data_IF_324380626738
#
_entry.id   IF_324380626738
#
_cell.length_a   1.000
_cell.length_b   1.000
_cell.length_c   1.000
_cell.angle_alpha   90.00
_cell.angle_beta   90.00
_cell.angle_gamma   90.00
#
_symmetry.space_group_name_H-M   'P 1'
#
loop_
_entity.id
_entity.type
_entity.pdbx_description
1 polymer ?
#
# COMPACT_ATOMS: atom_id res chain seq x y z
N UNK A 1 -0.50 -19.84 -13.11
CA UNK A 1 -1.12 -18.42 -12.69
C UNK A 1 -2.60 -18.31 -13.22
N UNK A 2 -3.13 -17.90 -12.42
CA UNK A 2 -4.48 -17.49 -12.28
C UNK A 2 -4.49 -16.07 -12.85
N UNK A 3 -4.29 -16.08 -14.25
CA UNK A 3 -4.24 -14.23 -14.64
C UNK A 3 -5.64 -13.39 -13.89
N UNK A 4 -5.20 -12.29 -14.13
CA UNK A 4 -5.83 -11.22 -13.32
C UNK A 4 -7.33 -11.06 -13.85
N UNK A 5 -8.51 -11.73 -13.89
CA UNK A 5 -9.52 -12.08 -14.92
C UNK A 5 -10.30 -10.86 -14.17
N UNK A 6 -10.54 -9.65 -14.87
CA UNK A 6 -11.04 -8.52 -14.88
C UNK A 6 -10.42 -7.51 -13.71
N UNK A 7 -8.85 -7.64 -13.77
CA UNK A 7 -8.03 -6.93 -13.44
C UNK A 7 -6.97 -5.81 -13.69
N UNK A 8 -6.48 -4.99 -13.72
CA UNK A 8 -5.75 -3.70 -13.88
C UNK A 8 -4.82 -3.13 -13.38
N UNK A 9 -3.16 -2.63 -13.64
CA UNK A 9 -2.92 -1.73 -13.10
C UNK A 9 -3.29 -0.58 -12.84
N UNK A 10 -3.18 0.88 -12.11
CA UNK A 10 -3.18 2.02 -12.64
C UNK A 10 -2.20 2.42 -13.50
N UNK A 11 -2.80 2.97 -14.68
CA UNK A 11 -1.92 4.01 -15.36
C UNK A 11 -1.02 5.07 -14.75
N UNK A 12 0.05 5.59 -14.90
CA UNK A 12 1.33 6.43 -14.57
C UNK A 12 0.15 7.94 -14.16
N UNK A 13 -0.56 8.29 -15.51
CA UNK A 13 -2.04 9.40 -15.19
C UNK A 13 -2.94 8.83 -14.08
N UNK A 14 -3.56 8.12 -14.07
CA UNK A 14 -4.12 8.08 -12.19
C UNK A 14 -3.54 7.29 -11.67
N UNK A 15 -2.39 7.10 -11.22
CA UNK A 15 -1.19 6.87 -9.70
C UNK A 15 -1.34 8.40 -9.70
N UNK A 16 -0.77 9.62 -10.77
CA UNK A 16 -0.86 10.73 -10.51
C UNK A 16 -2.12 11.57 -9.97
N UNK A 17 -2.91 10.95 -10.44
CA UNK A 17 -4.29 11.47 -10.13
C UNK A 17 -4.46 10.93 -8.25
N UNK A 18 -4.65 9.93 -8.48
CA UNK A 18 -4.61 9.10 -6.95
C UNK A 18 -3.85 9.67 -6.13
N UNK A 19 -2.51 10.01 -5.84
CA UNK A 19 -1.67 10.65 -5.25
C UNK A 19 -1.64 12.26 -5.06
N UNK A 20 -2.77 12.81 -5.72
CA UNK A 20 -2.85 14.39 -5.88
C UNK A 20 -4.19 14.65 -5.46
N UNK A 21 -5.07 13.46 -5.64
CA UNK A 21 -6.67 13.96 -5.37
C UNK A 21 -6.67 14.46 -3.66
N UNK A 22 -7.81 14.77 -3.23
CA UNK A 22 -8.24 15.30 -2.06
C UNK A 22 -7.66 14.73 -0.94
N UNK A 23 -7.53 13.59 -0.52
CA UNK A 23 -6.65 12.83 0.76
C UNK A 23 -5.45 13.24 1.05
N UNK A 24 -4.46 13.70 -0.61
CA UNK A 24 -3.19 14.35 -0.50
C UNK A 24 -2.94 15.86 -0.50
N UNK A 25 -4.14 16.21 -1.27
CA UNK A 25 -3.75 17.95 -1.52
C UNK A 25 -3.78 18.64 -0.22
N UNK A 26 -4.18 19.80 -0.40
CA UNK A 26 -4.21 20.57 0.93
C UNK A 26 -5.27 20.66 1.73
N UNK A 27 -6.39 20.82 0.83
CA UNK A 27 -7.96 20.88 1.32
C UNK A 27 -8.96 19.96 1.53
N UNK A 28 -9.50 19.86 2.28
CA UNK A 28 -10.76 18.54 2.48
C UNK A 28 -11.67 19.36 1.95
N UNK A 29 -12.39 17.56 1.11
CA UNK A 29 -14.14 18.02 0.89
C UNK A 29 -14.95 18.00 1.68
N UNK A 30 -16.05 18.72 1.54
CA UNK A 30 -17.63 18.85 2.07
C UNK A 30 -18.19 17.03 2.86
N UNK A 31 -18.01 17.54 4.30
CA UNK A 31 -18.51 16.16 4.96
C UNK A 31 -16.83 15.26 4.74
N UNK A 32 -16.12 15.64 4.81
CA UNK A 32 -14.88 14.20 4.71
C UNK A 32 -14.88 14.05 6.61
N UNK A 33 -14.73 12.70 6.45
CA UNK A 33 -14.42 11.67 7.64
C UNK A 33 -13.10 11.62 7.28
N UNK A 34 -11.90 11.96 7.66
CA UNK A 34 -10.61 11.63 6.88
C UNK A 34 -10.37 10.91 8.17
N UNK A 35 -9.06 10.05 7.97
CA UNK A 35 -8.67 8.31 9.06
C UNK A 35 -7.13 8.27 8.32
N UNK A 36 -6.33 8.39 9.57
CA UNK A 36 -4.95 7.87 9.19
C UNK A 36 -5.04 7.02 7.85
N UNK A 37 -5.38 5.89 8.20
CA UNK A 37 -5.59 4.54 7.26
C UNK A 37 -5.64 5.27 5.91
N UNK A 38 -7.41 6.07 5.75
CA UNK A 38 -6.93 6.39 3.99
C UNK A 38 -5.81 7.14 3.55
N UNK A 39 -5.01 7.88 4.28
CA UNK A 39 -3.49 8.53 3.74
C UNK A 39 -2.79 7.37 3.82
N UNK A 40 -2.34 6.36 4.31
CA UNK A 40 -1.12 5.64 4.92
C UNK A 40 -1.47 4.04 4.00
N UNK A 41 -2.68 3.31 3.90
CA UNK A 41 -3.15 2.32 3.22
C UNK A 41 -2.49 2.11 1.76
N UNK A 42 -2.88 3.55 0.99
CA UNK A 42 -2.55 3.23 -0.48
C UNK A 42 -1.31 3.42 -0.46
N UNK A 43 -0.42 4.20 0.24
CA UNK A 43 1.06 4.46 -0.08
C UNK A 43 1.28 2.91 0.58
N UNK A 44 1.28 2.30 1.48
CA UNK A 44 2.03 1.07 1.44
C UNK A 44 1.42 0.01 0.94
N UNK A 45 0.24 0.18 0.74
CA UNK A 45 -0.11 -1.18 -0.71
C UNK A 45 0.90 -0.63 -1.94
N UNK A 46 1.12 0.16 -2.41
CA UNK A 46 1.92 0.82 -3.27
C UNK A 46 3.14 0.72 -3.97
N UNK A 47 3.83 0.71 -2.40
CA UNK A 47 4.96 0.44 -2.38
C UNK A 47 5.46 -0.91 -1.48
N UNK A 48 4.68 -1.67 -1.24
CA UNK A 48 4.65 -3.17 -0.81
C UNK A 48 4.06 -4.34 -1.89
N UNK A 49 3.03 -4.11 -2.38
CA UNK A 49 1.96 -4.33 -2.93
C UNK A 49 0.93 -5.50 -1.68
N UNK A 50 0.87 -5.25 -0.64
CA UNK A 50 0.57 -6.02 0.29
C UNK A 50 -1.38 -5.36 -0.23
N UNK A 51 -1.91 -7.20 0.28
CA UNK A 51 -3.70 -6.98 0.33
C UNK A 51 -3.89 -5.77 1.73
N UNK A 52 -5.48 -4.96 1.14
CA UNK A 52 -5.64 -4.31 2.34
C UNK A 52 -6.00 -4.77 3.80
N UNK A 53 -5.94 -6.45 3.60
CA UNK A 53 -6.02 -7.10 4.77
C UNK A 53 -5.05 -7.41 5.69
N UNK A 54 -3.86 -7.71 4.49
CA UNK A 54 -2.53 -7.70 5.33
C UNK A 54 -1.70 -6.41 6.17
N UNK A 55 -1.88 -5.21 4.84
CA UNK A 55 -2.11 -4.18 5.59
C UNK A 55 -3.02 -3.84 7.01
N UNK A 56 -4.03 -3.44 6.63
CA UNK A 56 -4.96 -3.75 8.04
C UNK A 56 -4.50 -4.27 9.23
N UNK A 57 -3.74 -5.40 9.21
CA UNK A 57 -3.76 -6.19 10.53
C UNK A 57 -2.37 -5.92 11.09
N UNK A 58 -1.34 -5.03 10.05
CA UNK A 58 -0.30 -4.46 10.73
C UNK A 58 0.37 -3.75 11.95
N UNK A 59 0.98 -3.92 12.83
CA UNK A 59 1.18 -3.38 14.40
C UNK A 59 2.63 -3.12 14.30
N UNK A 60 2.59 -2.36 15.29
CA UNK A 60 4.05 -2.01 15.71
C UNK A 60 5.29 -2.92 15.73
N UNK A 61 4.80 -4.37 16.13
CA UNK A 61 5.69 -5.20 16.38
C UNK A 61 5.99 -5.97 15.38
N UNK A 62 5.18 -5.87 13.70
CA UNK A 62 5.48 -6.35 12.28
C UNK A 62 6.55 -5.38 11.51
N UNK A 63 7.09 -4.39 12.61
CA UNK A 63 8.29 -3.45 11.87
C UNK A 63 9.54 -3.92 12.75
N UNK A 64 10.53 -4.68 11.85
CA UNK A 64 11.74 -5.39 11.78
C UNK A 64 12.90 -4.77 11.59
N UNK A 65 13.76 -4.49 12.33
CA UNK A 65 15.17 -4.07 11.64
C UNK A 65 16.03 -5.26 11.12
N UNK A 66 16.35 -5.83 9.51
CA UNK A 66 16.67 -6.44 9.50
C UNK A 66 18.34 -6.09 8.51
N UNK A 67 19.35 -6.86 9.04
CA UNK A 67 20.49 -5.59 8.61
C UNK A 67 20.30 -4.29 8.49
N UNK A 68 20.39 -3.72 9.42
CA UNK A 68 20.31 -2.28 9.46
C UNK A 68 18.70 -1.72 8.47
N UNK A 69 18.10 -2.70 8.59
CA UNK A 69 17.03 -1.78 7.02
C UNK A 69 15.57 -2.41 7.77
N UNK A 70 14.94 -1.37 7.98
CA UNK A 70 13.56 -1.16 8.59
C UNK A 70 12.62 -1.98 7.52
N UNK A 71 12.18 -2.47 8.18
CA UNK A 71 11.03 -3.60 7.20
C UNK A 71 9.68 -3.69 7.21
N UNK A 72 8.30 -4.00 6.87
CA UNK A 72 7.44 -4.74 7.40
C UNK A 72 7.40 -6.26 7.40
N UNK A 73 7.21 -6.78 8.15
CA UNK A 73 6.65 -8.27 8.20
C UNK A 73 5.36 -8.56 7.94
N UNK A 74 5.03 -9.17 6.82
CA UNK A 74 3.87 -9.87 6.38
C UNK A 74 3.56 -11.06 6.92
N UNK A 75 3.06 -11.22 7.63
CA UNK A 75 1.88 -12.66 8.31
C UNK A 75 0.64 -12.79 7.13
N UNK A 76 0.92 -13.82 6.75
CA UNK A 76 -0.39 -14.40 5.79
C UNK A 76 -0.45 -15.93 6.60
N UNK A 77 -1.87 -16.19 6.15
CA UNK A 77 -2.47 -17.08 5.90
C UNK A 77 -3.06 -17.99 4.79
N UNK A 78 -2.88 -19.13 3.85
CA UNK A 78 -2.99 -19.70 3.12
C UNK A 78 -2.31 -19.34 2.06
N UNK A 79 -2.80 -18.20 0.67
CA UNK A 79 -2.26 -18.79 -0.44
C UNK A 79 -0.99 -18.19 -0.86
N UNK A 80 -0.24 -17.56 -0.04
CA UNK A 80 0.52 -16.19 -0.03
C UNK A 80 1.45 -16.44 0.79
N UNK A 81 2.75 -16.53 0.55
CA UNK A 81 3.83 -16.82 1.73
C UNK A 81 3.89 -15.49 2.55
N UNK A 82 4.90 -15.71 4.24
CA UNK A 82 5.03 -14.71 4.61
C UNK A 82 6.15 -14.21 3.91
N UNK A 83 6.61 -12.49 3.89
CA UNK A 83 7.92 -12.00 3.56
C UNK A 83 8.24 -10.70 4.61
N UNK A 84 8.90 -10.43 4.07
CA UNK A 84 9.89 -9.10 4.57
C UNK A 84 9.87 -8.24 3.19
N UNK A 85 9.41 -6.66 3.41
CA UNK A 85 9.16 -5.61 2.10
C UNK A 85 9.79 -4.95 3.07
N UNK A 86 11.04 -4.15 2.45
CA UNK A 86 11.93 -3.01 3.23
C UNK A 86 10.75 -1.72 2.97
N UNK A 87 11.05 -1.19 4.48
CA UNK A 87 9.95 0.43 4.17
C UNK A 87 11.05 1.40 2.87
N UNK A 88 10.40 1.78 2.45
CA UNK A 88 10.24 2.27 0.72
C UNK A 88 10.75 3.84 1.43
N UNK A 89 12.19 4.80 0.92
CA UNK A 89 12.25 5.57 1.56
C UNK A 89 11.15 7.03 1.32
N UNK A 90 10.27 6.89 0.49
CA UNK A 90 8.72 7.65 -0.06
C UNK A 90 8.00 7.37 0.96
N UNK A 91 8.03 6.40 1.52
CA UNK A 91 6.99 6.23 2.82
C UNK A 91 7.56 7.02 4.08
N UNK A 92 9.20 7.29 4.77
CA UNK A 92 9.90 7.67 5.47
C UNK A 92 9.64 9.23 5.03
N UNK A 93 9.91 10.03 3.86
CA UNK A 93 9.76 11.11 3.57
C UNK A 93 8.52 11.89 3.70
N UNK A 94 7.70 10.99 3.75
CA UNK A 94 5.79 10.92 3.99
C UNK A 94 5.26 11.14 5.57
N UNK A 95 6.65 11.12 6.06
CA UNK A 95 6.65 11.17 7.74
C UNK A 95 5.80 10.26 8.11
N UNK A 96 6.25 9.11 7.58
CA UNK A 96 6.06 7.38 8.60
C UNK A 96 7.02 7.28 10.23
N UNK A 97 7.70 7.92 10.21
CA UNK A 97 8.35 7.62 11.62
C UNK A 97 7.78 9.14 12.42
N UNK A 98 6.95 10.04 12.17
CA UNK A 98 6.32 10.80 12.86
C UNK A 98 4.59 9.95 12.89
N UNK A 99 4.48 9.48 12.42
CA UNK A 99 2.91 8.61 12.28
C UNK A 99 3.30 7.63 13.19
N UNK A 100 4.68 6.62 13.51
CA UNK A 100 4.94 5.45 14.19
C UNK A 100 4.97 6.29 15.85
N UNK A 101 5.96 7.34 16.01
CA UNK A 101 5.80 8.14 17.16
C UNK A 101 4.56 8.37 17.62
N UNK A 102 3.13 9.17 17.07
CA UNK A 102 2.07 8.98 17.05
C UNK A 102 1.65 8.18 17.33
N UNK A 103 1.13 6.97 16.70
CA UNK A 103 0.75 5.39 17.00
C UNK A 103 1.41 5.24 18.29
N UNK A 104 2.30 4.91 18.94
CA UNK A 104 2.84 4.88 20.23
C UNK A 104 2.29 6.15 21.26
N UNK A 105 2.31 6.78 21.39
CA UNK A 105 1.85 8.06 22.05
C UNK A 105 0.45 8.01 22.37
N UNK A 106 -0.18 7.45 21.15
CA UNK A 106 -1.75 7.59 21.41
C UNK A 106 -2.34 6.04 22.07
N UNK A 107 -1.01 4.99 22.80
CA UNK A 107 -1.12 3.81 23.29
C UNK A 107 -1.91 2.64 22.05
N UNK A 108 -1.81 3.13 20.41
CA UNK A 108 -2.08 2.14 19.21
C UNK A 108 -1.31 0.97 19.61
N UNK A 109 -1.08 -0.14 19.18
CA UNK A 109 -0.16 -1.11 18.18
C UNK A 109 -0.47 -1.46 17.00
N UNK A 110 -1.51 -1.17 16.75
CA UNK A 110 -2.19 -1.18 14.96
C UNK A 110 -1.92 -0.32 13.87
N UNK A 111 -0.90 -0.29 13.33
CA UNK A 111 -0.69 0.64 12.44
C UNK A 111 -1.88 1.34 11.75
N UNK A 112 -2.86 0.84 11.36
CA UNK A 112 -3.87 1.21 11.08
C UNK A 112 -5.35 1.21 12.00
N UNK A 113 -4.94 1.62 12.96
CA UNK A 113 -5.79 1.53 13.84
C UNK A 113 -7.09 2.21 14.09
N UNK A 114 -7.18 3.17 12.91
CA UNK A 114 -8.70 3.25 12.86
C UNK A 114 -9.24 3.21 11.66
N UNK A 115 -8.82 1.70 11.34
CA UNK A 115 -9.44 1.25 10.17
C UNK A 115 -10.78 0.09 11.04
N UNK A 116 -11.76 0.07 10.76
CA UNK A 116 -12.37 -0.59 11.28
C UNK A 116 -12.47 -1.91 10.52
N UNK A 117 -12.89 -3.03 10.96
CA UNK A 117 -12.92 -4.63 10.69
C UNK A 117 -14.45 -5.00 10.79
N UNK A 118 -14.90 -5.76 9.98
CA UNK A 118 -16.07 -6.00 10.03
C UNK A 118 -15.93 -7.96 9.97
N UNK A 119 -16.28 -8.76 10.75
CA UNK A 119 -15.73 -9.84 10.75
C UNK A 119 -14.68 -9.97 10.82
N UNK A 120 -13.62 -9.55 11.33
CA UNK A 120 -12.75 -9.96 11.68
C UNK A 120 -11.84 -9.37 10.73
N UNK A 121 -12.25 -8.76 9.45
CA UNK A 121 -11.48 -8.18 7.87
C UNK A 121 -11.64 -6.99 8.05
N UNK A 122 -10.53 -6.59 6.82
CA UNK A 122 -10.73 -5.06 7.02
C UNK A 122 -10.98 -4.51 5.40
N UNK A 123 -10.55 -5.70 4.55
CA UNK A 123 -10.62 -4.90 2.99
C UNK A 123 -12.16 -4.89 3.07
N UNK A 124 -13.21 -4.78 3.38
CA UNK A 124 -14.41 -4.40 2.94
C UNK A 124 -14.70 -3.34 3.27
N UNK A 125 -14.33 -2.42 4.35
CA UNK A 125 -14.56 -1.04 4.73
C UNK A 125 -13.10 -0.26 3.40
N UNK A 126 -12.32 -0.90 3.21
CA UNK A 126 -11.41 -0.16 2.73
C UNK A 126 -12.10 -0.37 0.92
N UNK A 127 -12.51 -1.89 0.63
CA UNK A 127 -12.59 -1.52 -0.42
C UNK A 127 -14.29 -0.22 -0.79
N UNK A 128 -15.01 -0.44 -0.15
CA UNK A 128 -16.21 0.72 0.38
C UNK A 128 -16.11 2.05 -0.04
N UNK A 129 -14.76 2.62 0.84
CA UNK A 129 -13.90 3.45 0.59
C UNK A 129 -13.72 4.07 -0.79
N UNK A 130 -12.92 3.07 -0.91
CA UNK A 130 -11.83 3.12 -2.39
C UNK A 130 -12.55 3.14 -3.44
N UNK A 131 -13.30 2.24 -3.57
CA UNK A 131 -14.06 2.08 -5.14
C UNK A 131 -15.66 2.60 -4.59
N UNK A 132 -16.20 2.72 -3.67
CA UNK A 132 -17.47 2.77 -3.54
C UNK A 132 -18.20 2.04 -3.30
N UNK A 133 -20.03 1.97 -2.92
CA UNK A 133 -20.54 0.61 -3.07
C UNK A 133 -22.01 1.16 -3.45
N UNK A 134 -22.80 0.54 -4.01
CA UNK A 134 -24.10 0.91 -4.32
C UNK A 134 -23.72 2.70 -5.40
N UNK A 135 -24.89 3.44 -5.09
CA UNK A 135 -24.78 4.46 -5.11
C UNK A 135 -23.96 5.80 -4.64
N UNK A 136 -22.80 5.16 -3.31
CA UNK A 136 -22.09 5.77 -2.73
C UNK A 136 -20.18 5.91 -3.61
N UNK A 137 -20.47 6.92 -3.97
CA UNK A 137 -19.22 7.61 -4.82
C UNK A 137 -17.84 7.11 -3.81
N UNK A 138 -17.04 6.33 -4.39
CA UNK A 138 -15.27 6.20 -3.06
C UNK A 138 -14.29 7.09 -3.79
N UNK A 139 -13.60 6.68 -3.32
CA UNK A 139 -12.15 7.80 -3.56
C UNK A 139 -11.94 7.63 -4.92
N UNK A 140 -12.04 6.71 -6.06
CA UNK A 140 -11.78 6.85 -7.41
C UNK A 140 -12.58 7.68 -7.68
N UNK A 141 -14.04 7.32 -7.30
CA UNK A 141 -14.87 8.03 -8.57
C UNK A 141 -15.06 9.98 -8.28
N UNK A 142 -14.59 9.91 -6.93
CA UNK A 142 -14.11 11.50 -6.32
C UNK A 142 -12.67 12.19 -6.69
N UNK A 143 -12.17 11.45 -7.55
CA UNK A 143 -10.50 11.66 -8.17
C UNK A 143 -10.89 11.60 -9.53
N UNK A 144 -12.07 11.41 -9.94
CA UNK A 144 -12.71 11.31 -11.25
C UNK A 144 -12.12 9.96 -12.25
N UNK A 145 -12.01 8.87 -11.22
CA UNK A 145 -11.07 7.58 -12.08
C UNK A 145 -12.19 6.70 -12.05
N UNK A 146 -12.98 6.01 -13.37
CA UNK A 146 -13.32 4.95 -13.28
C UNK A 146 -13.71 3.81 -12.22
N UNK A 147 -14.02 2.98 -12.10
CA UNK A 147 -14.08 1.97 -11.55
C UNK A 147 -13.51 0.68 -12.56
N UNK A 148 -13.94 0.92 -13.81
CA UNK A 148 -13.85 -0.02 -15.26
C UNK A 148 -13.86 0.42 -15.82
N UNK A 149 -12.65 0.37 -16.85
CA UNK A 149 -12.24 0.95 -17.94
C UNK A 149 -13.24 0.23 -19.14
N UNK A 150 -12.70 0.95 -20.61
CA UNK A 150 -13.42 0.77 -22.01
C UNK A 150 -13.31 -0.87 -22.61
N UNK A 151 -12.22 -1.56 -21.70
CA UNK A 151 -12.20 -2.96 -21.74
C UNK A 151 -12.53 -3.87 -20.87
N UNK A 152 -13.72 -3.33 -20.21
CA UNK A 152 -14.15 -3.87 -19.03
C UNK A 152 -13.65 -4.61 -17.86
N UNK A 153 -11.90 -3.88 -17.32
CA UNK A 153 -10.90 -4.03 -16.62
C UNK A 153 -11.20 -3.34 -15.74
N UNK A 154 -11.06 -3.83 -14.49
CA UNK A 154 -11.48 -3.16 -12.91
C UNK A 154 -10.31 -2.52 -12.43
N UNK A 155 -10.70 -1.45 -11.63
CA UNK A 155 -9.10 -1.47 -11.13
C UNK A 155 -10.18 -0.95 -9.32
N UNK A 156 -9.04 -1.21 -8.36
CA UNK A 156 -9.39 -1.40 -7.37
C UNK A 156 -8.46 -1.41 -6.14
N UNK A 157 -8.35 -1.23 -4.84
CA UNK A 157 -7.12 -1.00 -3.93
C UNK A 157 -5.88 -2.23 -4.48
N UNK A 158 -6.37 -3.44 -4.68
CA UNK A 158 -5.68 -4.52 -4.82
C UNK A 158 -5.01 -4.42 -6.19
N UNK A 159 -5.27 -3.25 -7.35
CA UNK A 159 -4.50 -3.15 -8.24
C UNK A 159 -2.73 -2.41 -8.07
N UNK A 160 -3.15 -1.46 -7.01
CA UNK A 160 -1.74 -1.28 -6.79
C UNK A 160 -0.52 -2.24 -6.45
N UNK A 161 -1.31 -3.34 -5.97
CA UNK A 161 -0.34 -5.25 -6.01
C UNK A 161 0.18 -5.30 -7.09
N UNK A 162 -0.69 -4.86 -8.65
CA UNK A 162 -0.38 -5.10 -9.50
C UNK A 162 0.73 -4.24 -10.42
N UNK A 163 0.96 -2.96 -9.82
CA UNK A 163 1.70 -1.53 -10.31
C UNK A 163 2.88 -1.94 -9.68
N UNK A 164 3.36 -2.77 -7.90
CA UNK A 164 4.19 -3.19 -7.59
C UNK A 164 4.75 -4.60 -8.12
N UNK A 165 4.12 -5.02 -8.66
CA UNK A 165 4.12 -6.23 -9.29
C UNK A 165 5.00 -6.72 -10.77
N UNK A 166 4.99 -4.99 -11.38
CA UNK A 166 5.49 -4.73 -12.74
C UNK A 166 7.01 -3.91 -12.46
N UNK A 167 6.81 -3.96 -11.58
CA UNK A 167 7.80 -2.79 -11.21
C UNK A 167 8.97 -3.90 -10.33
N UNK A 168 9.07 -4.54 -9.50
CA UNK A 168 9.62 -5.66 -8.59
C UNK A 168 9.86 -6.18 -9.79
N UNK A 169 9.39 -7.16 -10.64
CA UNK A 169 9.82 -7.86 -11.80
C UNK A 169 10.55 -7.24 -12.41
N UNK A 170 10.52 -6.06 -12.88
CA UNK A 170 11.68 -5.72 -13.53
C UNK A 170 13.18 -5.35 -12.51
N UNK A 171 13.29 -4.62 -11.55
CA UNK A 171 14.47 -4.49 -11.06
C UNK A 171 14.97 -5.76 -10.78
N UNK A 172 14.36 -6.91 -9.82
CA UNK A 172 14.60 -8.31 -9.45
C UNK A 172 15.12 -8.66 -10.78
N UNK A 173 15.00 -8.75 -11.72
CA UNK A 173 15.78 -8.88 -13.31
C UNK A 173 16.74 -8.64 -13.26
N UNK A 174 16.90 -7.18 -13.57
CA UNK A 174 18.19 -6.57 -13.28
C UNK A 174 19.11 -6.79 -12.27
N UNK A 175 18.39 -7.01 -11.01
CA UNK A 175 19.45 -7.75 -10.05
C UNK A 175 19.94 -8.78 -9.77
N UNK A 176 19.57 -9.49 -11.30
CA UNK A 176 20.19 -11.29 -11.61
C UNK A 176 19.28 -11.86 -10.07
N UNK A 177 18.05 -11.41 -9.97
CA UNK A 177 17.91 -12.57 -8.36
C UNK A 177 15.83 -12.72 -8.81
N UNK A 178 16.16 -13.36 -9.20
CA UNK A 178 14.29 -13.81 -9.70
C UNK A 178 13.90 -14.47 -8.19
N UNK A 179 15.03 -15.05 -7.55
CA UNK A 179 14.04 -15.09 -5.90
C UNK A 179 13.64 -14.24 -5.22
N UNK A 180 14.22 -12.98 -5.06
CA UNK A 180 13.98 -11.84 -4.98
C UNK A 180 12.34 -11.57 -5.42
N UNK A 181 12.25 -11.25 -6.47
CA UNK A 181 10.81 -11.91 -6.62
C UNK A 181 9.79 -12.32 -6.50
N UNK A 182 10.37 -13.57 -6.58
CA UNK A 182 9.30 -14.65 -5.96
C UNK A 182 8.88 -14.44 -4.78
N UNK A 183 10.14 -13.83 -3.54
CA UNK A 183 9.87 -13.50 -2.36
C UNK A 183 9.29 -12.74 -1.78
N UNK A 184 9.48 -11.36 -2.34
CA UNK A 184 8.72 -10.03 -2.60
C UNK A 184 7.31 -10.03 -3.16
N UNK A 185 6.84 -11.01 -3.94
CA UNK A 185 5.70 -11.46 -4.33
C UNK A 185 4.33 -12.42 -3.48
N UNK A 186 5.37 -13.10 -2.71
CA UNK A 186 5.29 -13.96 -1.47
C UNK A 186 4.98 -15.52 -2.22
N UNK A 187 5.05 -16.02 -3.64
CA UNK A 187 4.88 -16.48 -4.25
C UNK A 187 5.82 -18.23 -3.69
N UNK A 188 4.92 -19.53 -3.95
CA UNK A 188 5.16 -20.41 -3.63
C UNK A 188 6.37 -20.75 -3.75
N UNK A 189 7.10 -20.21 -5.34
CA UNK A 189 8.01 -20.71 -6.06
C UNK A 189 9.51 -20.50 -5.26
N UNK A 190 9.27 -19.30 -4.00
CA UNK A 190 10.37 -18.98 -3.65
C UNK A 190 10.26 -20.36 -2.15
N UNK A 191 11.43 -20.95 -2.04
CA UNK A 191 10.76 -22.30 -1.33
C UNK A 191 11.49 -21.77 0.20
N UNK A 192 12.21 -21.23 0.64
CA UNK A 192 12.73 -20.53 1.85
C UNK A 192 11.52 -20.01 3.02
N UNK A 193 11.71 -19.84 3.78
CA UNK A 193 10.71 -18.78 4.72
C UNK A 193 11.20 -17.75 5.08
N UNK A 194 12.81 -17.50 5.02
CA UNK A 194 13.39 -16.26 5.24
C UNK A 194 14.10 -16.09 3.82
N UNK A 195 14.18 -14.58 3.67
CA UNK A 195 15.41 -14.54 2.39
C UNK A 195 16.79 -13.94 3.25
N UNK A 196 17.50 -13.82 2.93
CA UNK A 196 19.10 -14.42 3.50
C UNK A 196 19.51 -12.34 3.34
N UNK A 197 19.40 -12.30 1.99
CA UNK A 197 20.30 -11.04 1.69
C UNK A 197 18.87 -9.67 1.58
N UNK A 198 18.71 -9.33 2.53
CA UNK A 198 18.08 -7.98 3.12
C UNK A 198 18.09 -6.75 1.92
N UNK A 199 19.39 -7.09 2.00
CA UNK A 199 19.88 -5.56 0.93
C UNK A 199 19.57 -5.62 -0.24
N UNK A 200 19.64 -6.61 -0.77
CA UNK A 200 19.00 -6.99 -2.37
C UNK A 200 17.38 -6.35 -2.40
N UNK A 201 16.50 -6.78 -0.99
CA UNK A 201 15.05 -6.77 -1.21
C UNK A 201 15.34 -5.09 -1.58
N UNK A 202 16.16 -4.99 -0.52
CA UNK A 202 16.06 -3.16 0.33
C UNK A 202 16.69 -2.46 -1.60
N UNK A 203 17.26 -2.54 -1.87
CA UNK A 203 17.95 -2.31 -3.56
C UNK A 203 16.93 -2.62 -4.50
N UNK A 204 16.22 -3.30 -4.80
CA UNK A 204 14.97 -3.63 -5.10
C UNK A 204 13.77 -2.51 -5.02
N UNK A 205 13.20 -3.07 -3.78
CA UNK A 205 12.50 -1.72 -3.48
C UNK A 205 12.52 -0.23 -3.79
N UNK A 206 14.42 -0.18 -2.99
CA UNK A 206 14.21 1.38 -3.26
C UNK A 206 14.42 2.21 -5.05
N UNK A 207 14.22 1.07 -5.74
CA UNK A 207 14.06 1.76 -7.41
C UNK A 207 12.36 1.79 -7.49
N UNK A 208 11.59 1.27 -7.00
CA UNK A 208 10.48 1.43 -6.92
C UNK A 208 9.54 3.07 -7.31
N UNK A 209 9.54 3.53 -8.31
CA UNK A 209 8.83 4.78 -9.06
C UNK A 209 8.13 5.70 -7.36
N UNK A 210 9.10 6.82 -7.10
CA UNK A 210 8.52 7.84 -6.06
C UNK A 210 7.16 8.28 -7.14
N UNK A 211 5.99 8.25 -6.05
CA UNK A 211 4.56 8.41 -7.15
C UNK A 211 4.50 10.24 -6.93
N UNK A 212 4.77 10.71 -5.22
CA UNK A 212 4.84 12.14 -5.11
C UNK A 212 5.85 12.67 -4.23
N UNK A 213 6.89 13.50 -4.08
CA UNK A 213 7.66 13.70 -3.38
C UNK A 213 7.02 14.37 -1.99
N UNK A 214 5.97 15.08 -2.11
CA UNK A 214 5.30 16.54 -1.56
C UNK A 214 4.64 16.28 -0.93
N UNK A 215 4.24 14.52 -0.79
CA UNK A 215 3.28 13.49 0.51
C UNK A 215 3.72 14.03 1.98
N UNK A 216 2.88 14.69 2.54
CA UNK A 216 3.54 14.33 4.41
C UNK A 216 2.30 14.16 5.37
N UNK A 217 2.52 12.97 6.08
CA UNK A 217 1.14 13.43 6.58
C UNK A 217 1.15 14.37 7.57
N UNK A 218 1.73 15.00 7.91
CA UNK A 218 1.57 15.92 8.32
C UNK A 218 0.74 17.05 8.19
N UNK A 219 0.72 17.28 6.88
CA UNK A 219 -0.13 17.98 5.65
C UNK A 219 -1.17 17.25 5.62
N UNK A 220 -1.48 16.45 5.46
CA UNK A 220 -2.70 15.68 5.58
C UNK A 220 -4.03 15.86 6.61
N UNK A 221 -2.78 16.00 8.09
CA UNK A 221 -3.75 16.32 9.46
C UNK A 221 -4.03 17.20 9.55
N UNK A 222 -3.69 18.45 8.59
CA UNK A 222 -3.69 19.89 9.11
C UNK A 222 -3.99 20.47 7.97
N UNK A 223 -4.62 19.63 6.81
CA UNK A 223 -5.66 20.20 5.72
C UNK A 223 -6.61 21.22 5.97
N UNK A 224 -7.28 21.82 5.22
CA UNK A 224 -8.11 23.07 5.63
C UNK A 224 -9.54 22.45 5.22
N UNK A 225 -10.45 23.36 6.22
CA UNK A 225 -11.56 22.69 6.45
C UNK A 225 -12.09 23.89 4.74
N UNK A 226 -13.31 23.79 3.67
CA UNK A 226 -13.99 24.79 3.12
C UNK A 226 -14.74 25.15 4.27
#
# INVERSE_FOLDING_TARGET
MKTHLGRRPFSAMELHTLYTGYIYGDMRVVREQAKHWHFWLPLIAYYTGAYSDEIGCLTLDDLTVEQNILCFSFHTHGKIKPRLIPVHQALINAGFNDYLAFIKSQNQQRLMFDLPAKTGRYSEKVRIWFSGEGERAGYLQKCAIPNIDQLGMKTAISSLRLNFEQQVRIYALQANSKDAFNYLMGFNEYPHPNYSNVAVLNSIIGQIRVINSQLHWQRFINRDSH
#
